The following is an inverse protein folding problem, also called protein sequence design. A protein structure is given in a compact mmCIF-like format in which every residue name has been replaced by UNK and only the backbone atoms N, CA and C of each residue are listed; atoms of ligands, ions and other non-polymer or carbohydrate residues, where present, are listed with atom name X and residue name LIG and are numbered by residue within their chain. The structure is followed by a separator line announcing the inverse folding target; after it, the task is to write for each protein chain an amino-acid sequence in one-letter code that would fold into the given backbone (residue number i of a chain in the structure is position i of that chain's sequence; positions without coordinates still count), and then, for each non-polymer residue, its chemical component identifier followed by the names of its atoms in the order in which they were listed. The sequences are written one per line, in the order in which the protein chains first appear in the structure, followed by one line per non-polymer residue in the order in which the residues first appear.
data_IF_544177256407
#
_entry.id   IF_544177256407
#
_cell.length_a   1.000
_cell.length_b   1.000
_cell.length_c   1.000
_cell.angle_alpha   90.00
_cell.angle_beta   90.00
_cell.angle_gamma   90.00
#
_symmetry.space_group_name_H-M   'P 1'
#
loop_
_entity.id
_entity.type
_entity.pdbx_description
1 polymer ?
#
# COMPACT_ATOMS: atom_id res chain seq x y z
N UNK A 1 -5.20 -3.67 29.17
CA UNK A 1 -4.81 -2.17 30.11
C UNK A 1 -5.68 -1.47 29.43
N UNK A 2 -5.86 -0.51 30.52
CA UNK A 2 -6.63 0.47 30.15
C UNK A 2 -6.26 2.22 30.06
N UNK A 3 -6.59 2.45 28.77
CA UNK A 3 -5.63 3.28 28.05
C UNK A 3 -5.40 4.73 28.80
N UNK A 4 -6.31 4.91 29.44
CA UNK A 4 -6.38 6.20 30.85
C UNK A 4 -5.01 6.35 31.52
N UNK A 5 -4.60 5.33 32.28
CA UNK A 5 -3.83 5.07 33.11
C UNK A 5 -2.18 5.38 32.28
N UNK A 6 -2.36 5.18 31.20
CA UNK A 6 -0.80 5.42 30.35
C UNK A 6 -1.10 6.51 30.03
N UNK A 7 -1.87 6.90 29.68
CA UNK A 7 -1.62 8.57 29.47
C UNK A 7 -1.65 9.91 30.65
N UNK A 8 -2.02 9.29 31.27
CA UNK A 8 -1.79 10.19 33.16
C UNK A 8 -0.24 9.87 33.23
N UNK A 9 0.36 8.87 32.89
CA UNK A 9 1.68 8.24 33.23
C UNK A 9 2.46 9.07 32.24
N UNK A 10 2.34 8.99 31.41
CA UNK A 10 2.85 9.77 30.08
C UNK A 10 3.48 11.01 30.53
N UNK A 11 2.22 11.93 30.92
CA UNK A 11 2.00 13.64 31.52
C UNK A 11 2.74 13.53 32.75
N UNK A 12 2.92 12.75 33.39
CA UNK A 12 3.56 13.41 33.98
C UNK A 12 5.21 13.09 34.19
N UNK A 13 5.85 12.03 33.57
CA UNK A 13 6.78 11.91 33.45
C UNK A 13 7.34 12.98 31.90
N UNK A 14 6.79 13.55 31.31
CA UNK A 14 6.66 14.60 30.87
C UNK A 14 6.85 15.89 30.97
N UNK A 15 6.15 16.00 32.29
CA UNK A 15 6.36 17.28 33.19
C UNK A 15 7.63 17.27 33.59
N UNK A 16 7.70 16.41 34.31
CA UNK A 16 9.59 15.91 35.63
C UNK A 16 10.48 16.85 34.77
N UNK A 17 9.86 15.99 33.11
CA UNK A 17 12.09 15.87 32.42
C UNK A 17 12.37 17.21 31.80
N UNK A 18 10.95 17.97 31.66
CA UNK A 18 10.95 19.82 31.61
C UNK A 18 10.80 20.44 32.88
N UNK A 19 10.88 19.81 34.14
CA UNK A 19 11.56 20.63 35.52
C UNK A 19 12.48 20.38 35.36
N UNK A 20 13.20 19.41 34.64
CA UNK A 20 14.94 19.18 35.19
C UNK A 20 15.38 19.63 34.08
N UNK A 21 15.48 20.41 33.08
CA UNK A 21 15.87 20.29 31.66
C UNK A 21 16.46 19.36 30.65
N UNK A 22 15.06 18.27 31.02
CA UNK A 22 16.02 16.93 30.28
C UNK A 22 15.04 16.84 29.14
N UNK A 23 15.35 16.73 28.13
CA UNK A 23 14.15 16.11 26.90
C UNK A 23 13.78 14.90 27.10
N UNK A 24 12.41 15.29 26.55
CA UNK A 24 11.55 13.69 27.07
C UNK A 24 11.55 13.04 26.04
N UNK A 25 12.02 11.82 25.92
CA UNK A 25 11.99 10.72 24.68
C UNK A 25 11.11 9.67 25.02
N UNK A 26 9.80 10.19 25.45
CA UNK A 26 8.76 8.92 25.88
C UNK A 26 8.76 7.74 26.88
N UNK A 27 8.32 6.90 26.73
CA UNK A 27 8.27 5.84 27.97
C UNK A 27 8.87 5.28 28.48
N UNK A 28 9.91 5.04 29.66
CA UNK A 28 11.19 4.13 29.87
C UNK A 28 10.47 3.11 29.64
N UNK A 29 11.58 2.46 28.68
CA UNK A 29 10.76 1.10 27.99
C UNK A 29 11.79 0.04 29.51
N UNK A 30 10.73 -0.44 29.60
CA UNK A 30 10.73 -1.62 30.62
C UNK A 30 11.49 -2.86 29.85
N UNK A 31 12.76 -3.00 30.57
CA UNK A 31 13.30 -4.75 29.67
C UNK A 31 12.44 -5.81 29.10
N UNK A 32 11.90 -5.53 28.02
CA UNK A 32 10.98 -6.43 27.57
C UNK A 32 12.59 -7.47 26.21
N UNK A 33 12.71 -8.52 26.56
CA UNK A 33 13.08 -9.26 25.64
C UNK A 33 13.52 -8.36 23.99
N UNK A 34 14.48 -8.79 23.26
CA UNK A 34 15.04 -8.35 21.48
C UNK A 34 13.84 -8.36 20.62
N UNK A 35 12.73 -7.39 21.22
CA UNK A 35 12.10 -7.63 20.09
C UNK A 35 13.06 -7.11 18.45
N UNK A 36 12.33 -8.45 17.96
CA UNK A 36 13.38 -8.14 16.41
C UNK A 36 12.70 -7.15 15.54
N UNK A 37 13.67 -6.61 14.92
CA UNK A 37 13.22 -5.20 14.73
C UNK A 37 11.56 -5.15 13.94
N UNK A 38 11.42 -3.29 13.88
CA UNK A 38 9.92 -3.12 13.50
C UNK A 38 10.20 -3.13 11.98
N UNK A 39 10.07 -3.96 11.15
CA UNK A 39 9.59 -4.11 10.08
C UNK A 39 8.46 -5.27 9.99
N UNK A 40 7.00 -5.26 10.39
CA UNK A 40 5.79 -5.78 9.56
C UNK A 40 5.74 -5.51 8.09
N UNK A 41 6.57 -6.04 7.11
CA UNK A 41 5.99 -6.33 6.06
C UNK A 41 4.34 -6.46 6.27
N UNK A 42 3.33 -6.00 5.94
CA UNK A 42 2.37 -7.19 5.77
C UNK A 42 2.25 -7.76 5.05
N UNK A 43 3.09 -8.74 4.80
CA UNK A 43 3.46 -9.59 3.78
C UNK A 43 2.02 -10.17 3.62
N UNK A 44 1.05 -10.17 2.90
CA UNK A 44 0.01 -10.52 2.70
C UNK A 44 0.77 -12.31 2.15
N UNK A 45 0.19 -13.47 3.02
CA UNK A 45 0.52 -14.51 2.96
C UNK A 45 0.53 -14.96 1.22
N UNK A 46 1.65 -15.28 0.68
CA UNK A 46 1.42 -16.13 -0.40
C UNK A 46 0.96 -14.90 -1.57
N UNK A 47 1.64 -13.51 -1.49
CA UNK A 47 1.52 -12.87 -2.52
C UNK A 47 2.70 -12.98 -3.32
N UNK A 48 2.91 -12.68 -4.39
CA UNK A 48 4.50 -13.10 -4.63
C UNK A 48 4.49 -11.53 -5.54
N UNK A 49 6.24 -11.20 -5.59
CA UNK A 49 6.23 -9.97 -6.87
C UNK A 49 5.50 -9.77 -7.99
N UNK A 50 4.48 -10.46 -8.57
CA UNK A 50 4.41 -10.43 -9.58
C UNK A 50 2.56 -10.32 -9.68
N UNK A 51 2.42 -10.67 -8.18
CA UNK A 51 0.79 -10.30 -7.91
C UNK A 51 0.30 -9.47 -8.27
N UNK A 52 1.18 -7.94 -7.72
CA UNK A 52 0.74 -6.88 -7.73
C UNK A 52 0.28 -6.02 -8.77
N UNK A 53 1.52 -6.33 -10.49
CA UNK A 53 1.47 -5.99 -11.37
C UNK A 53 -0.14 -6.31 -12.18
N UNK A 54 -0.30 -7.74 -12.40
CA UNK A 54 -1.33 -8.33 -12.76
C UNK A 54 -2.56 -7.75 -11.97
N UNK A 55 -2.65 -7.15 -10.85
CA UNK A 55 -3.11 -7.14 -9.93
C UNK A 55 -3.71 -5.09 -10.62
N UNK A 56 -3.14 -4.42 -10.55
CA UNK A 56 -2.91 -3.17 -11.23
C UNK A 56 -3.44 -3.46 -12.84
N UNK A 57 -3.35 -4.11 -13.40
CA UNK A 57 -3.48 -4.35 -14.70
C UNK A 57 -4.77 -4.79 -14.79
N UNK A 58 -5.50 -5.27 -13.86
CA UNK A 58 -6.72 -5.64 -14.21
C UNK A 58 -7.48 -4.62 -13.69
N UNK A 59 -7.64 -3.99 -12.30
CA UNK A 59 -7.91 -3.02 -12.23
C UNK A 59 -8.05 -1.59 -13.12
N UNK A 60 -6.81 -1.38 -13.74
CA UNK A 60 -6.96 -0.21 -14.31
C UNK A 60 -7.19 -0.83 -15.96
N UNK A 61 -7.80 -1.90 -16.16
CA UNK A 61 -8.20 -2.18 -17.45
C UNK A 61 -9.71 -1.11 -17.68
N UNK A 62 -10.24 -0.94 -19.33
CA UNK A 62 -11.55 -0.17 -19.54
C UNK A 62 -12.52 -0.90 -18.89
N UNK A 63 -12.45 -2.00 -18.51
CA UNK A 63 -13.50 -2.74 -17.76
C UNK A 63 -13.76 -2.26 -16.26
N UNK A 64 -12.48 -2.49 -15.67
CA UNK A 64 -12.74 -1.99 -13.81
C UNK A 64 -12.59 -0.44 -13.52
N UNK A 65 -12.01 0.55 -14.66
CA UNK A 65 -11.33 1.75 -13.69
C UNK A 65 -12.36 2.65 -14.26
N UNK A 66 -13.95 2.52 -14.73
CA UNK A 66 -15.02 2.92 -14.40
C UNK A 66 -15.68 2.79 -13.50
N UNK A 67 -15.01 1.77 -12.73
CA UNK A 67 -16.01 1.78 -11.74
C UNK A 67 -14.99 0.97 -10.43
N UNK A 68 -14.47 2.32 -10.45
CA UNK A 68 -13.02 1.93 -9.06
C UNK A 68 -12.93 2.26 -8.16
N UNK A 69 -13.80 3.18 -7.79
CA UNK A 69 -14.71 3.48 -6.69
C UNK A 69 -15.40 2.37 -5.68
N UNK A 70 -15.70 1.57 -6.35
CA UNK A 70 -16.48 0.63 -6.08
C UNK A 70 -15.55 -0.77 -4.60
N UNK A 71 -14.37 -0.29 -5.28
CA UNK A 71 -12.87 -1.02 -4.87
C UNK A 71 -12.67 -0.64 -3.27
N UNK A 72 -12.93 0.01 -2.69
CA UNK A 72 -12.97 0.51 -1.38
C UNK A 72 -11.52 1.33 -1.02
N UNK A 73 -10.79 1.56 -2.11
CA UNK A 73 -9.71 1.99 -1.93
C UNK A 73 -9.12 2.92 -3.37
N UNK A 74 -8.67 3.76 -3.17
CA UNK A 74 -8.16 4.77 -4.49
C UNK A 74 -6.76 5.30 -3.77
N UNK A 75 -5.48 4.98 -4.56
CA UNK A 75 -4.72 5.87 -4.47
C UNK A 75 -5.22 7.26 -5.05
N UNK A 76 -4.85 8.15 -4.40
CA UNK A 76 -5.29 9.76 -3.86
C UNK A 76 -5.44 10.34 -5.05
N UNK A 77 -6.65 10.09 -5.16
CA UNK A 77 -7.69 11.36 -6.05
C UNK A 77 -8.54 12.40 -5.08
N UNK A 78 -7.89 12.20 -3.59
CA UNK A 78 -8.90 13.32 -2.75
C UNK A 78 -10.33 12.64 -2.59
N UNK A 79 -10.83 11.38 -3.13
CA UNK A 79 -12.37 11.09 -2.98
C UNK A 79 -12.10 10.00 -1.72
N UNK A 80 -12.85 10.50 -0.89
CA UNK A 80 -13.07 9.82 0.47
C UNK A 80 -14.25 8.62 -0.01
N UNK A 81 -13.64 7.41 0.40
CA UNK A 81 -14.39 5.78 0.12
C UNK A 81 -15.29 5.19 1.03
N UNK A 82 -15.95 4.64 0.39
CA UNK A 82 -16.90 3.46 1.76
C UNK A 82 -15.86 2.27 1.97
N UNK A 83 -15.57 2.16 3.04
CA UNK A 83 -14.94 0.87 3.09
C UNK A 83 -15.80 -0.63 2.31
N UNK A 84 -15.17 -1.21 1.29
CA UNK A 84 -15.71 -2.30 0.99
C UNK A 84 -15.34 -3.75 1.35
N UNK A 85 -15.88 -4.69 1.64
CA UNK A 85 -15.65 -6.12 1.97
C UNK A 85 -15.41 -6.83 0.60
N UNK A 86 -13.87 -7.12 0.74
CA UNK A 86 -13.61 -8.22 -0.61
C UNK A 86 -14.45 -9.43 -1.18
N UNK A 87 -15.81 -9.74 -0.46
CA UNK A 87 -17.02 -10.52 -1.08
C UNK A 87 -17.82 -10.02 -1.73
N UNK A 88 -17.51 -8.49 -2.17
CA UNK A 88 -18.53 -7.18 -3.10
C UNK A 88 -18.27 -7.93 -4.45
N UNK A 89 -19.33 -7.71 -5.20
CA UNK A 89 -19.38 -8.16 -6.64
C UNK A 89 -18.33 -7.48 -7.50
N UNK A 90 -17.85 -6.82 -7.08
CA UNK A 90 -16.88 -6.15 -8.06
C UNK A 90 -14.94 -6.60 -7.59
N UNK A 91 -15.39 -7.09 -6.28
CA UNK A 91 -13.66 -7.93 -5.77
C UNK A 91 -13.72 -9.31 -6.73
N UNK A 92 -15.29 -9.71 -7.04
CA UNK A 92 -15.41 -10.96 -7.54
C UNK A 92 -15.19 -11.08 -9.00
N UNK A 93 -16.00 -9.90 -9.98
CA UNK A 93 -15.15 -9.14 -11.12
C UNK A 93 -13.60 -9.42 -11.08
N UNK A 94 -13.37 -8.88 -10.45
CA UNK A 94 -11.43 -8.41 -10.77
C UNK A 94 -11.53 -9.89 -10.39
N UNK A 95 -11.41 -10.89 -9.59
CA UNK A 95 -11.05 -12.09 -9.36
C UNK A 95 -11.31 -13.32 -10.74
N UNK A 96 -12.22 -12.92 -10.84
CA UNK A 96 -12.63 -13.31 -12.24
C UNK A 96 -11.69 -13.17 -13.60
N UNK A 97 -11.42 -11.78 -14.21
CA UNK A 97 -10.45 -11.48 -15.03
C UNK A 97 -9.25 -11.18 -14.19
N UNK A 98 -8.89 -11.17 -13.07
CA UNK A 98 -7.45 -11.43 -13.23
C UNK A 98 -6.86 -13.29 -13.01
N UNK A 99 -7.81 -14.33 -13.05
CA UNK A 99 -7.87 -15.71 -13.22
C UNK A 99 -7.63 -15.58 -15.13
N UNK A 100 -8.73 -14.70 -15.79
CA UNK A 100 -9.08 -15.18 -17.27
C UNK A 100 -7.80 -15.86 -18.17
N UNK A 101 -6.71 -15.20 -18.06
CA UNK A 101 -5.73 -15.64 -18.75
C UNK A 101 -5.76 -14.89 -19.82
N UNK A 102 -6.09 -13.82 -19.74
CA UNK A 102 -6.32 -12.49 -21.13
C UNK A 102 -5.09 -11.83 -20.91
N UNK A 103 -4.06 -12.09 -22.70
CA UNK A 103 -3.16 -11.81 -22.60
C UNK A 103 -2.76 -10.45 -22.23
N UNK A 104 -3.53 -9.08 -22.45
CA UNK A 104 -3.48 -7.53 -22.40
C UNK A 104 -2.93 -7.49 -20.94
N UNK A 105 -3.74 -8.47 -19.88
CA UNK A 105 -2.98 -8.12 -18.33
C UNK A 105 -2.15 -8.91 -18.10
N UNK A 106 -1.51 -9.08 -18.67
CA UNK A 106 0.42 -9.72 -18.40
C UNK A 106 1.25 -8.80 -19.16
N UNK A 107 0.69 -8.32 -20.27
CA UNK A 107 1.75 -7.00 -20.67
C UNK A 107 1.90 -6.00 -19.48
N UNK A 108 3.31 -5.56 -19.38
CA UNK A 108 3.48 -4.41 -18.18
C UNK A 108 4.32 -3.17 -19.15
N UNK A 109 3.14 -2.42 -19.08
CA UNK A 109 3.80 -1.17 -20.19
C UNK A 109 4.05 -0.25 -19.21
N UNK A 110 5.72 0.17 -19.96
CA UNK A 110 6.21 1.18 -19.12
C UNK A 110 7.57 0.51 -19.64
N UNK A 111 9.19 1.67 -18.95
CA UNK A 111 10.20 1.10 -19.66
C UNK A 111 10.32 -0.22 -19.01
N UNK A 112 11.13 -0.95 -20.25
CA UNK A 112 11.43 -2.50 -20.22
C UNK A 112 12.21 -2.61 -19.06
N UNK A 113 13.26 -2.08 -18.83
CA UNK A 113 14.32 -2.13 -17.53
C UNK A 113 13.80 -1.90 -16.32
N UNK A 114 13.38 -1.32 -15.76
CA UNK A 114 12.93 -1.23 -14.53
C UNK A 114 11.84 -2.26 -13.63
N UNK A 115 11.17 -3.04 -14.64
CA UNK A 115 10.90 -4.05 -14.16
C UNK A 115 11.27 -5.52 -14.34
N UNK A 116 12.60 -5.66 -14.60
CA UNK A 116 13.38 -6.93 -14.93
C UNK A 116 12.87 -7.60 -14.39
N UNK A 117 12.56 -9.10 -14.69
CA UNK A 117 12.73 -10.30 -14.10
C UNK A 117 10.91 -10.24 -13.43
N UNK A 118 9.95 -9.13 -13.97
CA UNK A 118 8.98 -9.69 -13.36
C UNK A 118 7.72 -10.37 -14.67
N UNK A 119 6.66 -11.15 -14.44
CA UNK A 119 6.32 -11.74 -15.21
C UNK A 119 4.84 -11.82 -14.71
N UNK A 120 3.95 -10.99 -15.01
CA UNK A 120 1.99 -10.99 -14.46
C UNK A 120 1.49 -12.89 -14.76
N UNK A 121 2.47 -12.96 -15.74
CA UNK A 121 1.90 -14.78 -15.55
C UNK A 121 1.65 -15.55 -14.90
N UNK A 122 3.33 -15.05 -14.37
CA UNK A 122 3.46 -16.10 -12.79
C UNK A 122 2.79 -15.34 -11.43
N UNK A 123 1.71 -14.74 -11.75
CA UNK A 123 1.07 -13.99 -10.65
C UNK A 123 0.56 -15.67 -10.11
N UNK A 124 0.13 -15.63 -8.92
CA UNK A 124 -0.42 -16.67 -8.10
C UNK A 124 -2.03 -16.14 -7.92
N UNK A 125 -2.86 -17.42 -8.99
CA UNK A 125 -4.07 -17.33 -8.32
C UNK A 125 -4.51 -16.72 -6.79
N UNK A 126 -5.73 -15.47 -6.87
CA UNK A 126 -6.21 -14.90 -5.58
C UNK A 126 -7.50 -14.86 -5.05
N UNK A 127 -8.37 -15.49 -4.21
CA UNK A 127 -9.60 -15.06 -4.01
C UNK A 127 -9.71 -13.67 -3.94
N UNK A 128 -11.27 -13.72 -3.86
CA UNK A 128 -11.33 -12.02 -4.39
C UNK A 128 -11.18 -11.16 -3.08
N UNK A 129 -11.29 -11.74 -1.75
CA UNK A 129 -11.25 -11.16 -0.65
C UNK A 129 -9.36 -10.89 -0.18
N UNK A 130 -8.70 -11.63 -1.10
CA UNK A 130 -7.08 -11.46 -1.12
C UNK A 130 -6.68 -10.33 -1.96
N UNK A 131 -7.64 -10.22 -3.21
CA UNK A 131 -7.13 -9.38 -3.95
C UNK A 131 -7.36 -8.01 -3.81
N UNK A 132 -8.45 -7.98 -2.60
CA UNK A 132 -8.80 -6.83 -2.16
C UNK A 132 -7.94 -6.52 -0.97
N UNK A 133 -7.34 -7.42 -0.11
CA UNK A 133 -6.10 -7.06 0.84
C UNK A 133 -5.29 -6.35 0.31
N UNK A 134 -4.40 -6.98 -0.74
CA UNK A 134 -3.62 -6.99 -1.59
C UNK A 134 -3.58 -5.27 -2.34
N UNK A 135 -4.67 -4.87 -2.70
CA UNK A 135 -5.19 -3.74 -3.48
C UNK A 135 -5.09 -2.46 -2.59
N UNK A 136 -5.22 -2.55 -1.45
CA UNK A 136 -5.58 -2.09 0.07
C UNK A 136 -4.44 -1.29 0.40
N UNK A 137 -3.26 -2.22 0.89
CA UNK A 137 -1.95 -2.40 0.85
C UNK A 137 -1.41 -1.25 -0.02
N UNK A 138 -1.19 -2.25 -1.24
CA UNK A 138 -0.86 -1.40 -2.39
C UNK A 138 -1.10 0.12 -2.33
N UNK A 139 -2.56 0.77 -2.33
CA UNK A 139 -3.24 1.70 -1.89
C UNK A 139 -2.63 2.62 -1.00
N UNK A 140 -2.39 2.40 0.25
CA UNK A 140 -1.81 2.54 1.35
C UNK A 140 -0.26 3.24 1.55
N UNK A 141 0.03 2.16 0.47
CA UNK A 141 1.75 1.94 0.09
C UNK A 141 2.04 3.62 -0.61
N UNK A 142 1.26 3.50 -1.54
CA UNK A 142 1.16 4.48 -2.47
C UNK A 142 0.76 5.66 -1.88
N UNK A 143 -0.34 5.99 -1.43
CA UNK A 143 -0.40 7.44 -0.10
C UNK A 143 0.70 7.62 0.57
N UNK A 144 1.18 6.98 1.12
CA UNK A 144 2.29 7.23 2.05
C UNK A 144 3.54 7.58 1.46
N UNK A 145 3.49 7.10 0.20
CA UNK A 145 5.12 7.20 -0.96
C UNK A 145 4.76 8.96 -1.74
N UNK A 146 3.39 8.97 -1.79
CA UNK A 146 3.01 10.15 -3.13
C UNK A 146 3.34 11.74 -1.72
N UNK A 147 2.60 10.97 -0.53
CA UNK A 147 2.90 12.30 0.53
C UNK A 147 4.26 12.26 0.58
N UNK A 148 5.38 12.13 0.67
CA UNK A 148 6.20 12.18 1.01
C UNK A 148 7.28 12.37 0.11
N UNK A 149 6.72 12.57 -1.22
CA UNK A 149 7.27 13.11 -2.54
C UNK A 149 6.95 14.15 -3.02
N UNK A 150 5.88 14.64 -2.49
CA UNK A 150 5.35 15.81 -2.74
C UNK A 150 5.61 17.04 -1.64
N UNK A 151 6.08 16.08 -0.40
CA UNK A 151 6.61 16.79 0.65
C UNK A 151 7.92 17.41 0.43
N UNK A 152 8.68 16.38 -0.66
CA UNK A 152 10.27 17.15 -0.73
C UNK A 152 10.78 17.79 -1.68
N UNK A 153 9.26 18.09 -2.71
CA UNK A 153 8.91 19.15 -3.78
C UNK A 153 9.54 17.69 -5.14
N UNK A 154 8.62 17.83 -6.00
CA UNK A 154 8.45 16.88 -7.32
C UNK A 154 9.65 17.17 -7.97
N UNK A 155 10.83 17.97 -7.91
CA UNK A 155 11.43 18.71 -8.53
C UNK A 155 13.11 18.27 -8.22
N UNK A 156 12.91 17.73 -7.33
CA UNK A 156 14.61 17.07 -6.27
C UNK A 156 14.87 15.59 -6.68
N UNK A 157 13.77 15.00 -6.55
CA UNK A 157 14.17 13.35 -6.69
C UNK A 157 12.96 12.80 -7.36
N UNK A 158 12.71 11.89 -7.85
CA UNK A 158 11.62 11.26 -8.63
C UNK A 158 10.76 10.30 -7.64
N UNK A 159 9.87 9.66 -7.90
CA UNK A 159 8.69 9.13 -6.92
C UNK A 159 9.71 7.72 -6.62
N UNK A 160 10.01 7.19 -7.64
CA UNK A 160 11.27 5.53 -7.18
C UNK A 160 11.74 5.75 -6.26
N UNK A 161 11.77 7.15 -5.88
CA UNK A 161 13.41 7.03 -4.63
C UNK A 161 12.29 6.57 -3.40
N UNK A 162 10.68 6.61 -2.78
CA UNK A 162 10.01 6.82 -2.12
C UNK A 162 9.79 5.18 -2.12
N UNK A 163 8.93 4.81 -2.98
CA UNK A 163 8.54 3.32 -3.25
C UNK A 163 9.78 2.45 -3.10
N UNK A 164 9.05 1.31 -2.24
CA UNK A 164 10.38 -0.02 -1.87
C UNK A 164 9.55 -1.07 -2.56
N UNK A 165 8.33 -0.78 -2.59
CA UNK A 165 7.67 -2.01 -3.68
C UNK A 165 7.42 -1.79 -5.31
N UNK A 166 7.95 -2.25 -5.96
CA UNK A 166 7.81 -2.27 -7.55
C UNK A 166 6.32 -2.43 -7.99
N UNK A 167 5.54 -2.74 -7.95
CA UNK A 167 4.34 -2.82 -8.18
C UNK A 167 3.50 -1.76 -8.11
N UNK A 168 3.63 -0.96 -6.18
CA UNK A 168 3.33 -0.10 -6.12
C UNK A 168 3.91 1.28 -7.04
N UNK A 169 5.29 1.25 -7.53
CA UNK A 169 5.80 2.01 -8.60
C UNK A 169 5.35 1.92 -9.76
N UNK A 170 5.07 0.86 -10.47
CA UNK A 170 4.35 0.13 -11.32
C UNK A 170 2.91 1.09 -11.33
N UNK A 171 2.31 0.35 -10.31
CA UNK A 171 0.60 1.50 -10.27
C UNK A 171 1.08 3.23 -10.54
N UNK A 172 1.99 3.50 -9.84
CA UNK A 172 2.03 5.10 -10.06
C UNK A 172 2.43 5.29 -11.90
N UNK A 173 2.69 4.60 -12.42
CA UNK A 173 3.55 4.80 -13.82
C UNK A 173 2.20 4.47 -14.62
N UNK A 174 1.59 3.27 -14.26
CA UNK A 174 0.04 3.60 -14.72
C UNK A 174 -0.79 4.71 -14.77
N UNK A 175 -0.55 5.31 -13.44
CA UNK A 175 -1.74 6.39 -13.19
C UNK A 175 -1.59 7.54 -13.67
N UNK A 176 -0.19 7.77 -14.16
CA UNK A 176 0.71 8.76 -15.49
C UNK A 176 -0.36 8.93 -16.34
N UNK A 177 -0.17 7.74 -17.25
CA UNK A 177 -0.93 7.16 -18.75
C UNK A 177 -2.34 7.45 -18.75
N UNK A 178 -3.00 6.84 -17.52
CA UNK A 178 -4.44 6.46 -17.18
C UNK A 178 -5.05 6.89 -15.95
N UNK A 179 -5.13 8.10 -15.49
CA UNK A 179 -5.79 8.68 -14.33
C UNK A 179 -7.33 8.76 -13.81
N UNK A 180 -7.28 8.27 -13.10
CA UNK A 180 -8.26 7.67 -12.17
C UNK A 180 -9.47 8.76 -12.11
#
# INVERSE_FOLDING_TARGET
MNHKDGYIQLLSAYRRAKQHGITFTGYPKSKTKPQKGRGISNEIEGRTKHCGFGLVNAMLSSIFIVRIAESGALPPTGVEVEPVTGNSQYWRDVAMTYASGIPAFFTIEGSSQRYTGIDPRLAVLHPPSKLCAIWKDMATEYEECYSRWKQLGTDSVGFAHFCKALDVLYLHDRLQKQPI
#
